data_IF_477185748681
#
_entry.id   IF_477185748681
#
_cell.length_a   1.000
_cell.length_b   1.000
_cell.length_c   1.000
_cell.angle_alpha   90.00
_cell.angle_beta   90.00
_cell.angle_gamma   90.00
#
_symmetry.space_group_name_H-M   'P 1'
#
loop_
_entity.id
_entity.type
_entity.pdbx_description
1 polymer ?
#
# COMPACT_ATOMS: atom_id res chain seq x y z
N UNK A 1 -14.15 15.54 15.95
CA UNK A 1 -12.68 15.17 14.84
C UNK A 1 -11.75 15.29 15.11
N UNK A 2 -10.56 15.33 16.32
CA UNK A 2 -9.66 16.16 15.97
C UNK A 2 -8.90 15.98 14.22
N UNK A 3 -7.82 16.83 13.80
CA UNK A 3 -7.51 16.37 12.43
C UNK A 3 -6.91 14.98 12.04
N UNK A 4 -6.15 14.70 13.03
CA UNK A 4 -5.39 12.83 12.73
C UNK A 4 -6.75 12.16 12.55
N UNK A 5 -8.06 12.35 13.09
CA UNK A 5 -9.50 11.11 12.87
C UNK A 5 -9.93 11.22 11.59
N UNK A 6 -9.43 12.56 10.95
CA UNK A 6 -10.26 12.40 9.59
C UNK A 6 -9.01 11.80 8.87
N UNK A 7 -7.95 12.10 8.71
CA UNK A 7 -7.10 11.66 7.88
C UNK A 7 -7.01 9.92 8.29
N UNK A 8 -6.99 9.80 8.95
CA UNK A 8 -7.03 8.35 9.40
C UNK A 8 -8.06 7.81 8.82
N UNK A 9 -9.70 8.08 8.60
CA UNK A 9 -10.25 7.65 7.87
C UNK A 9 -10.29 7.52 6.51
N UNK A 10 -9.45 8.96 5.89
CA UNK A 10 -9.01 8.86 4.40
C UNK A 10 -8.10 7.72 4.24
N UNK A 11 -7.26 7.43 5.28
CA UNK A 11 -6.09 6.21 4.69
C UNK A 11 -6.63 5.25 4.56
N UNK A 12 -7.82 4.78 5.86
CA UNK A 12 -8.69 3.60 5.82
C UNK A 12 -9.25 3.45 3.94
N UNK A 13 -9.96 4.27 3.78
CA UNK A 13 -10.46 4.46 2.61
C UNK A 13 -9.65 4.17 1.68
N UNK A 14 -8.64 4.82 0.96
CA UNK A 14 -8.02 4.68 0.20
C UNK A 14 -7.01 3.61 -0.18
N UNK A 15 -6.67 3.19 1.36
CA UNK A 15 -5.78 1.53 1.30
C UNK A 15 -7.05 0.36 1.00
N UNK A 16 -8.12 0.70 1.44
CA UNK A 16 -9.12 -0.52 1.12
C UNK A 16 -9.59 -0.32 -0.80
N UNK A 17 -9.64 0.84 -1.07
CA UNK A 17 -9.98 1.33 -2.60
C UNK A 17 -8.73 0.44 -3.30
N UNK A 18 -7.95 0.71 -2.89
CA UNK A 18 -6.61 0.59 -3.55
C UNK A 18 -6.33 -1.15 -3.89
N UNK A 19 -6.21 -2.03 -3.06
CA UNK A 19 -6.25 -3.43 -2.50
C UNK A 19 -7.27 -4.00 -2.94
N UNK A 20 -8.51 -3.45 -2.99
CA UNK A 20 -10.11 -3.95 -3.44
C UNK A 20 -9.73 -4.19 -5.27
N UNK A 21 -8.84 -3.04 -6.07
CA UNK A 21 -8.06 -2.82 -7.15
C UNK A 21 -7.03 -3.98 -7.56
N UNK A 22 -5.86 -3.90 -6.27
CA UNK A 22 -4.67 -4.68 -6.68
C UNK A 22 -4.90 -6.55 -6.76
N UNK A 23 -5.48 -6.82 -6.05
CA UNK A 23 -5.91 -8.40 -5.47
C UNK A 23 -6.69 -8.93 -6.61
N UNK A 24 -7.43 -8.18 -7.63
CA UNK A 24 -8.22 -8.27 -8.76
C UNK A 24 -7.06 -7.77 -10.15
N UNK A 25 -6.15 -7.54 -9.41
CA UNK A 25 -5.47 -6.78 -10.77
C UNK A 25 -4.63 -8.06 -11.61
N UNK A 26 -4.67 -7.93 -12.83
CA UNK A 26 -4.13 -8.78 -13.85
C UNK A 26 -3.01 -9.59 -14.16
N UNK A 27 -1.91 -8.07 -13.56
CA UNK A 27 -0.25 -8.08 -13.50
C UNK A 27 -0.35 -8.19 -12.10
N UNK A 28 -0.48 -7.76 -10.76
CA UNK A 28 -0.34 -7.74 -9.54
C UNK A 28 -0.96 -8.96 -9.06
N UNK A 29 -2.10 -8.75 -9.12
CA UNK A 29 -2.93 -9.39 -8.01
C UNK A 29 -2.67 -10.98 -7.60
N UNK A 30 -1.70 -11.51 -8.32
CA UNK A 30 -1.67 -13.13 -8.20
C UNK A 30 -0.49 -12.88 -6.84
N UNK A 31 0.32 -11.82 -6.50
CA UNK A 31 1.54 -11.86 -5.55
C UNK A 31 0.46 -10.99 -3.94
N UNK A 32 -1.26 -11.35 -4.12
CA UNK A 32 -1.62 -11.35 -2.93
C UNK A 32 -2.13 -12.88 -2.31
N UNK A 33 -2.46 -13.67 -3.32
CA UNK A 33 -2.77 -15.06 -3.32
C UNK A 33 -1.84 -15.30 -2.14
N UNK A 34 -0.80 -15.00 -2.32
CA UNK A 34 0.53 -15.81 -1.59
C UNK A 34 0.57 -15.59 0.37
N UNK A 35 0.08 -13.97 0.52
CA UNK A 35 -0.20 -13.41 1.72
C UNK A 35 -1.31 -14.53 2.47
N UNK A 36 -2.14 -15.43 1.63
CA UNK A 36 -3.13 -15.91 2.08
C UNK A 36 -2.15 -17.19 2.73
N UNK A 37 -2.53 -18.20 3.50
CA UNK A 37 -2.10 -19.38 4.04
C UNK A 37 -2.67 -20.70 3.02
N UNK A 38 -3.29 -20.57 2.60
CA UNK A 38 -4.58 -21.39 1.47
C UNK A 38 -3.86 -21.44 0.20
N UNK A 39 -3.08 -20.33 -0.25
CA UNK A 39 -2.87 -19.95 -2.01
C UNK A 39 -3.72 -19.64 -2.73
N UNK A 40 -5.18 -19.19 -2.44
CA UNK A 40 -6.13 -19.43 -3.12
C UNK A 40 -6.03 -18.00 -3.62
N UNK A 41 -6.42 -17.47 -5.02
CA UNK A 41 -6.81 -16.73 -5.02
C UNK A 41 -7.95 -15.31 -4.37
N UNK A 42 -7.48 -14.03 -3.85
CA UNK A 42 -8.29 -13.29 -2.64
C UNK A 42 -9.76 -13.53 -3.50
N UNK A 43 -10.71 -14.01 -3.58
CA UNK A 43 -11.94 -13.46 -3.96
C UNK A 43 -12.78 -12.16 -3.56
N UNK A 44 -12.03 -12.22 -2.22
CA UNK A 44 -12.83 -10.65 -1.37
C UNK A 44 -11.75 -9.90 -0.70
N UNK A 45 -12.19 -8.74 -1.00
CA UNK A 45 -10.92 -7.82 0.33
C UNK A 45 -11.25 -8.12 1.76
N UNK A 46 -12.35 -9.31 2.46
CA UNK A 46 -12.92 -9.31 3.26
C UNK A 46 -11.43 -10.49 3.90
N UNK A 47 -10.91 -11.27 3.10
CA UNK A 47 -10.08 -12.41 3.12
C UNK A 47 -8.56 -11.54 3.79
N UNK A 48 -8.72 -10.26 3.32
CA UNK A 48 -7.45 -9.34 3.36
C UNK A 48 -6.96 -8.03 4.35
N UNK A 49 -8.40 -8.34 5.58
CA UNK A 49 -8.49 -7.58 6.50
C UNK A 49 -7.50 -7.01 7.43
N UNK A 50 -6.86 -8.25 7.89
CA UNK A 50 -5.94 -8.79 8.57
C UNK A 50 -4.63 -7.82 8.26
N UNK A 51 -4.22 -7.87 6.78
CA UNK A 51 -3.37 -7.40 6.39
C UNK A 51 -3.77 -5.92 5.43
N UNK A 52 -4.83 -5.44 5.66
CA UNK A 52 -5.50 -3.83 5.28
C UNK A 52 -4.68 -3.37 6.86
N UNK A 53 -5.04 -3.90 8.31
CA UNK A 53 -4.67 -3.28 9.20
C UNK A 53 -3.09 -3.14 9.76
N UNK A 54 -2.34 -3.74 9.13
CA UNK A 54 -1.13 -3.68 9.15
C UNK A 54 -0.66 -2.68 7.94
N UNK A 55 -1.46 -2.50 6.73
CA UNK A 55 -1.21 -1.61 5.92
C UNK A 55 -1.83 -0.18 6.61
N UNK A 56 -2.51 0.29 7.09
CA UNK A 56 -3.10 1.15 7.86
C UNK A 56 -1.89 2.19 8.75
N UNK A 57 -1.76 1.28 9.38
CA UNK A 57 -0.95 1.52 10.29
C UNK A 57 0.33 1.91 10.11
N UNK A 58 0.97 1.42 9.29
CA UNK A 58 2.00 1.63 7.95
C UNK A 58 2.06 3.26 7.39
N UNK A 59 0.64 3.51 7.23
CA UNK A 59 0.59 4.70 6.16
C UNK A 59 0.03 5.97 7.53
N UNK A 60 -0.29 5.41 8.56
CA UNK A 60 -0.65 6.43 9.68
C UNK A 60 0.98 6.70 10.01
N UNK A 61 1.68 5.75 10.66
CA UNK A 61 2.99 6.02 10.45
C UNK A 61 3.71 7.08 9.79
N UNK A 62 3.69 6.43 8.42
CA UNK A 62 4.57 7.02 7.20
C UNK A 62 3.84 8.81 6.82
N UNK A 63 2.26 8.95 7.52
CA UNK A 63 1.71 10.21 6.85
C UNK A 63 1.66 10.97 8.11
N UNK A 64 1.67 10.40 9.22
CA UNK A 64 0.83 11.36 10.89
C UNK A 64 1.41 10.84 12.07
N UNK A 65 3.06 10.32 11.76
CA UNK A 65 4.28 10.57 12.49
C UNK A 65 3.16 9.27 13.70
N UNK A 66 2.22 8.64 13.71
CA UNK A 66 1.96 7.42 14.64
C UNK A 66 2.96 6.46 14.65
N UNK A 67 3.25 6.04 16.46
CA UNK A 67 3.81 5.26 15.86
C UNK A 67 3.49 3.16 15.51
N UNK A 68 4.33 3.18 14.42
CA UNK A 68 4.30 1.82 13.78
C UNK A 68 4.04 0.46 14.52
N UNK A 69 3.57 -0.20 14.80
CA UNK A 69 3.65 -1.50 15.96
C UNK A 69 4.52 -2.31 15.62
N UNK A 70 5.53 -2.12 14.49
CA UNK A 70 6.08 -2.89 13.90
C UNK A 70 7.57 -2.64 13.87
N UNK A 71 9.31 -3.40 14.30
CA UNK A 71 10.34 -2.97 13.70
C UNK A 71 10.58 -2.31 12.31
N UNK A 72 11.02 -0.97 11.79
CA UNK A 72 10.91 -1.00 10.30
C UNK A 72 12.17 -1.33 9.22
N UNK A 73 12.81 -2.46 10.35
CA UNK A 73 14.11 -2.91 9.77
C UNK A 73 13.43 -3.80 8.80
N UNK A 74 12.55 -4.32 8.39
CA UNK A 74 11.74 -5.66 7.73
C UNK A 74 10.93 -5.17 6.59
N UNK A 75 10.53 -3.71 6.51
CA UNK A 75 9.42 -3.28 5.57
C UNK A 75 9.91 -4.00 3.91
N UNK A 76 11.17 -3.48 3.59
CA UNK A 76 11.61 -4.07 2.03
C UNK A 76 11.98 -5.27 2.05
N UNK A 77 12.78 -6.49 3.03
CA UNK A 77 12.91 -7.68 3.52
C UNK A 77 11.79 -8.28 3.39
N UNK A 78 10.40 -8.04 3.63
CA UNK A 78 9.25 -8.76 4.07
C UNK A 78 8.56 -8.94 2.08
N UNK A 79 9.01 -8.46 1.32
CA UNK A 79 8.73 -8.66 -0.01
C UNK A 79 9.70 -9.56 -0.86
N UNK A 80 10.96 -9.58 -0.22
CA UNK A 80 11.73 -10.55 -1.36
C UNK A 80 11.28 -12.17 -2.16
N UNK A 81 10.27 -12.87 -1.45
CA UNK A 81 10.14 -13.99 -1.56
C UNK A 81 9.05 -13.48 -2.73
N UNK A 82 8.68 -12.33 -2.76
CA UNK A 82 7.33 -12.19 -3.64
C UNK A 82 8.35 -12.14 -5.34
N UNK A 83 9.68 -11.81 -5.48
CA UNK A 83 10.62 -12.05 -6.56
C UNK A 83 9.50 -11.23 -7.61
N UNK A 84 9.15 -9.69 -7.15
CA UNK A 84 8.67 -8.79 -7.89
C UNK A 84 9.73 -8.13 -8.95
N UNK A 85 8.91 -8.11 -10.18
CA UNK A 85 9.47 -7.45 -11.47
C UNK A 85 9.02 -6.11 -11.45
N UNK A 86 10.25 -5.10 -12.33
CA UNK A 86 10.33 -3.52 -11.79
C UNK A 86 9.12 -3.48 -12.67
N UNK A 87 8.19 -3.80 -13.71
CA UNK A 87 6.86 -3.70 -14.59
C UNK A 87 5.91 -3.93 -13.39
N UNK A 88 5.64 -4.93 -12.36
CA UNK A 88 5.26 -5.11 -11.35
C UNK A 88 4.88 -3.78 -10.23
N UNK A 89 6.13 -3.44 -9.48
CA UNK A 89 6.33 -2.50 -9.53
C UNK A 89 5.97 -1.20 -9.61
N UNK A 90 6.00 -0.55 -11.23
CA UNK A 90 5.09 0.64 -12.12
C UNK A 90 4.00 -0.14 -11.98
N UNK A 91 3.33 -1.11 -12.32
CA UNK A 91 1.73 -1.22 -11.88
C UNK A 91 1.28 -0.91 -10.61
N UNK A 92 1.47 -1.42 -9.68
CA UNK A 92 1.31 -1.44 -8.24
C UNK A 92 1.45 0.38 -8.12
N UNK A 93 2.46 1.35 -8.17
CA UNK A 93 2.72 2.99 -8.07
C UNK A 93 1.86 3.31 -8.74
N UNK A 94 1.67 2.98 -10.09
CA UNK A 94 0.18 4.06 -11.04
C UNK A 94 -0.89 3.41 -10.34
N UNK A 95 -1.25 2.17 -9.89
CA UNK A 95 -2.60 1.95 -9.75
C UNK A 95 -3.03 2.36 -8.31
N UNK A 96 -2.05 3.00 -7.17
CA UNK A 96 -2.27 3.21 -6.32
C UNK A 96 -2.15 5.29 -6.38
N UNK A 97 -1.64 5.37 -7.57
CA UNK A 97 -1.99 7.12 -8.06
C UNK A 97 -2.94 7.04 -8.23
N UNK A 98 -3.13 6.51 -9.40
CA UNK A 98 -4.25 6.45 -9.42
C UNK A 98 -6.24 6.38 -8.56
N UNK A 99 -5.44 5.36 -7.45
CA UNK A 99 -6.63 5.56 -6.64
C UNK A 99 -6.54 6.84 -5.67
N UNK A 100 -5.32 7.67 -5.54
CA UNK A 100 -5.39 8.53 -4.89
C UNK A 100 -6.13 9.58 -5.30
N UNK A 101 -5.76 9.86 -6.93
CA UNK A 101 -6.27 11.17 -7.37
C UNK A 101 -7.92 10.66 -6.88
N UNK A 102 -8.59 9.97 -6.86
CA UNK A 102 -10.03 9.30 -6.73
C UNK A 102 -10.68 10.26 -5.06
N UNK A 103 -9.69 10.26 -4.34
CA UNK A 103 -9.69 10.70 -2.84
C UNK A 103 -9.08 12.76 -3.07
N UNK A 104 -8.57 13.01 -4.23
CA UNK A 104 -7.76 14.36 -4.29
C UNK A 104 -8.40 15.39 -3.70
N UNK A 105 -9.98 15.91 -4.29
CA UNK A 105 -11.23 16.54 -3.58
C UNK A 105 -11.27 16.78 -2.35
N UNK A 106 -11.35 15.57 -1.38
CA UNK A 106 -11.75 15.05 -0.28
C UNK A 106 -10.15 16.02 0.55
N UNK A 107 -9.21 15.83 0.47
CA UNK A 107 -8.11 16.64 0.91
C UNK A 107 -6.31 16.58 0.12
N UNK A 108 -6.70 17.53 -0.59
CA UNK A 108 -5.35 17.83 -2.14
C UNK A 108 -4.00 17.76 -0.86
N UNK A 109 -3.56 18.76 -0.05
CA UNK A 109 -2.51 18.82 0.46
C UNK A 109 -2.20 17.23 1.44
N UNK A 110 -2.98 16.90 1.78
CA UNK A 110 -2.83 15.55 2.23
C UNK A 110 -2.33 14.12 1.34
N UNK A 111 -3.19 14.31 0.92
CA UNK A 111 -3.30 13.29 -0.75
C UNK A 111 -2.10 13.12 -1.51
N UNK A 112 -1.31 14.91 -1.98
CA UNK A 112 0.25 15.63 -2.38
C UNK A 112 1.00 14.84 -1.12
N UNK A 113 1.02 14.91 0.03
CA UNK A 113 2.49 14.27 0.92
C UNK A 113 2.13 13.02 0.41
N UNK A 114 0.79 12.63 1.09
CA UNK A 114 1.29 10.75 0.16
C UNK A 114 1.47 10.52 -0.99
N UNK A 115 1.11 11.45 -1.92
CA UNK A 115 2.00 10.69 -3.27
C UNK A 115 3.06 10.93 -3.32
N UNK A 116 3.82 12.31 -2.86
CA UNK A 116 5.58 12.09 -2.56
C UNK A 116 6.14 10.67 -1.55
N UNK A 117 5.54 9.93 -0.44
CA UNK A 117 5.82 9.25 -0.04
C UNK A 117 5.60 7.67 -0.52
N UNK A 118 4.55 7.78 -2.18
CA UNK A 118 4.54 6.82 -2.85
C UNK A 118 5.98 6.85 -3.87
N UNK A 119 6.47 7.54 -4.00
CA UNK A 119 7.36 8.21 -4.70
C UNK A 119 8.76 7.98 -4.26
N UNK A 120 9.08 8.21 -3.50
CA UNK A 120 10.31 7.75 -2.39
C UNK A 120 9.73 5.74 -2.07
N UNK A 121 8.70 5.31 -1.72
CA UNK A 121 8.88 4.25 -2.17
C UNK A 121 9.44 3.33 -2.77
N UNK A 122 8.67 3.98 -4.43
CA UNK A 122 9.10 3.58 -5.19
C UNK A 122 10.79 3.13 -5.64
N UNK A 123 11.01 4.28 -4.92
CA UNK A 123 12.67 5.04 -5.37
C UNK A 123 13.57 3.81 -4.50
N UNK A 124 12.78 3.75 -2.87
CA UNK A 124 13.23 2.39 -1.88
C UNK A 124 13.69 1.20 -2.96
N UNK A 125 12.64 0.93 -3.27
CA UNK A 125 12.13 -0.85 -3.48
C UNK A 125 13.19 -0.68 -4.83
N UNK A 126 12.84 0.71 -6.08
CA UNK A 126 14.11 0.14 -7.10
C UNK A 126 15.45 -0.04 -6.91
N UNK A 127 15.98 0.84 -5.82
CA UNK A 127 16.94 0.67 -5.17
C UNK A 127 17.04 -0.69 -4.68
N UNK A 128 16.72 -1.22 -3.67
CA UNK A 128 16.97 -2.46 -3.17
C UNK A 128 16.32 -4.12 -4.26
N UNK A 129 15.78 -3.57 -4.61
CA UNK A 129 15.60 -4.83 -5.76
C UNK A 129 16.31 -5.10 -6.60
N UNK A 130 16.31 -3.85 -7.45
CA UNK A 130 16.70 -3.69 -9.21
C UNK A 130 17.77 -3.31 -9.02
N UNK A 131 18.34 -2.24 -7.95
CA UNK A 131 19.74 -2.13 -8.76
C UNK A 131 20.75 -3.29 -8.47
N UNK A 132 21.33 -3.75 -9.92
CA UNK A 132 22.44 -4.47 -9.72
C UNK A 132 24.14 -3.20 -9.94
#
# INVERSE_FOLDING_TARGET
MTGNDYEINIIEKVTRTFYTKAINDVFIGYHFRKITAKNVPLANIDDFNEHLEVINAFWQSQLLGIKFPRPAAHLLEAHEYLNIRLGELGRWVILFKETLEEYREENPEFINAWEVKIDAFQTGFKKYFFKK
#
